data_IF_696975729147
#
_entry.id   IF_696975729147
#
_cell.length_a   1.000
_cell.length_b   1.000
_cell.length_c   1.000
_cell.angle_alpha   90.00
_cell.angle_beta   90.00
_cell.angle_gamma   90.00
#
_symmetry.space_group_name_H-M   'P 1'
#
loop_
_entity.id
_entity.type
_entity.pdbx_description
1 polymer ?
#
# COMPACT_ATOMS: atom_id res chain seq x y z
N UNK A 1 -2.62 0.27 0.13
CA UNK A 1 -2.59 1.61 0.24
C UNK A 1 -3.76 2.92 0.49
N UNK A 2 -4.36 3.12 -0.80
CA UNK A 2 -5.43 3.97 -0.44
C UNK A 2 -6.50 3.89 0.35
N UNK A 3 -7.11 2.05 -0.02
CA UNK A 3 -7.84 1.78 0.69
C UNK A 3 -8.25 1.67 2.44
N UNK A 4 -6.74 1.70 2.82
CA UNK A 4 -6.09 1.70 4.16
C UNK A 4 -6.64 3.15 4.88
N UNK A 5 -6.07 3.94 3.51
CA UNK A 5 -6.55 6.02 4.14
C UNK A 5 -7.55 6.06 4.14
N UNK A 6 -8.52 6.09 3.54
CA UNK A 6 -9.69 5.94 3.23
C UNK A 6 -10.55 5.14 4.72
N UNK A 7 -9.66 3.57 4.91
CA UNK A 7 -11.13 3.32 6.12
C UNK A 7 -10.02 3.71 7.39
N UNK A 8 -9.15 4.50 7.31
CA UNK A 8 -8.88 4.80 8.28
C UNK A 8 -9.57 6.21 8.57
N UNK A 9 -9.97 7.05 7.60
CA UNK A 9 -10.33 7.94 7.55
C UNK A 9 -11.93 8.23 8.05
N UNK A 10 -12.50 7.26 7.80
CA UNK A 10 -14.00 6.57 7.62
C UNK A 10 -13.80 6.09 9.34
N UNK A 11 -13.08 5.38 9.84
CA UNK A 11 -13.22 4.89 11.25
C UNK A 11 -13.13 6.38 12.74
N UNK A 12 -12.30 6.95 12.12
CA UNK A 12 -12.05 8.86 12.59
C UNK A 12 -13.36 9.28 12.24
N UNK A 13 -13.93 9.47 11.02
CA UNK A 13 -15.29 10.20 11.23
C UNK A 13 -16.52 9.38 11.74
N UNK A 14 -16.53 7.97 11.85
CA UNK A 14 -17.45 7.44 12.96
C UNK A 14 -17.13 7.55 14.54
N UNK A 15 -15.88 8.30 14.85
CA UNK A 15 -15.46 8.13 16.13
C UNK A 15 -14.90 7.17 16.67
N UNK A 16 -14.13 6.33 15.82
CA UNK A 16 -13.66 5.25 16.44
C UNK A 16 -11.94 5.32 16.52
N UNK A 17 -11.55 4.28 16.79
CA UNK A 17 -10.07 4.36 16.71
C UNK A 17 -9.19 3.48 15.18
N UNK A 18 -8.73 4.08 14.38
CA UNK A 18 -7.66 2.97 13.28
C UNK A 18 -7.47 2.44 13.60
N UNK A 19 -6.98 0.83 13.06
CA UNK A 19 -6.25 -0.25 13.62
C UNK A 19 -4.62 0.72 12.81
N UNK A 20 -3.63 0.43 13.70
CA UNK A 20 -2.44 0.78 13.37
C UNK A 20 -1.31 -0.53 13.24
N UNK A 21 -0.78 -1.02 12.56
CA UNK A 21 0.51 -1.95 12.93
C UNK A 21 2.00 -1.81 13.41
N UNK A 22 2.39 0.06 13.42
CA UNK A 22 3.41 0.14 14.09
C UNK A 22 3.44 1.81 14.43
N UNK A 23 4.55 2.28 14.71
CA UNK A 23 4.78 3.41 14.78
C UNK A 23 5.79 4.60 14.33
N UNK A 24 6.04 5.84 13.90
CA UNK A 24 7.34 6.39 13.49
C UNK A 24 7.38 7.42 14.44
N UNK A 25 8.61 8.18 14.42
CA UNK A 25 8.62 9.23 15.56
C UNK A 25 8.72 10.08 14.40
N UNK A 26 8.20 11.42 14.86
CA UNK A 26 8.20 12.26 14.26
C UNK A 26 9.19 13.79 14.62
N UNK A 27 9.95 13.23 15.91
CA UNK A 27 10.51 14.01 16.45
C UNK A 27 9.61 14.90 17.70
N UNK A 28 8.54 14.67 17.77
CA UNK A 28 7.90 15.26 19.13
C UNK A 28 6.88 14.21 19.74
N UNK A 29 6.49 13.32 18.53
CA UNK A 29 5.40 11.94 19.24
C UNK A 29 5.82 10.90 18.33
N UNK A 30 5.87 9.81 18.96
CA UNK A 30 5.66 8.59 18.23
C UNK A 30 4.07 8.36 17.06
N UNK A 31 3.75 8.61 15.96
CA UNK A 31 2.81 8.60 15.50
C UNK A 31 2.41 7.57 15.10
N UNK A 32 1.37 6.61 15.66
CA UNK A 32 0.59 5.39 15.12
C UNK A 32 0.80 5.36 13.61
N UNK A 33 0.81 4.33 12.99
CA UNK A 33 1.10 3.88 11.45
C UNK A 33 0.45 2.53 10.96
N UNK A 34 -0.19 2.61 10.23
CA UNK A 34 -0.40 1.15 9.19
C UNK A 34 0.80 1.25 7.96
N UNK A 35 1.39 0.45 8.59
CA UNK A 35 2.47 0.01 7.48
C UNK A 35 1.72 -1.03 6.19
N UNK A 36 1.92 -0.78 4.81
CA UNK A 36 1.59 -1.51 3.70
C UNK A 36 3.08 -2.01 3.35
N UNK A 37 2.79 -3.32 3.14
CA UNK A 37 4.04 -4.22 2.66
C UNK A 37 4.16 -3.83 1.41
N UNK A 38 5.61 -3.46 0.98
CA UNK A 38 5.85 -3.44 -0.28
C UNK A 38 6.60 -4.73 -1.22
N UNK A 39 6.37 -5.22 -2.27
CA UNK A 39 6.56 -6.40 -2.75
C UNK A 39 8.03 -5.91 -3.90
N UNK A 40 8.90 -6.62 -4.04
CA UNK A 40 10.40 -6.78 -4.84
C UNK A 40 9.80 -7.15 -6.31
N UNK A 41 10.00 -6.46 -7.28
CA UNK A 41 9.70 -6.93 -8.61
C UNK A 41 10.98 -7.34 -9.10
N UNK A 42 11.47 -8.16 -9.94
CA UNK A 42 12.09 -8.93 -10.64
C UNK A 42 11.89 -9.27 -11.92
N UNK A 43 12.63 -9.50 -12.73
CA UNK A 43 11.87 -10.35 -14.27
C UNK A 43 10.87 -11.44 -13.99
N UNK A 44 11.22 -12.23 -13.11
CA UNK A 44 10.30 -13.58 -13.08
C UNK A 44 9.15 -13.35 -12.39
N UNK A 45 8.32 -12.12 -11.54
CA UNK A 45 7.31 -11.98 -10.55
C UNK A 45 6.82 -10.57 -11.44
N UNK A 46 7.41 -9.95 -12.41
CA UNK A 46 6.70 -8.71 -13.33
C UNK A 46 5.29 -8.69 -13.82
N UNK A 47 5.14 -10.02 -14.07
CA UNK A 47 4.00 -10.22 -14.97
C UNK A 47 3.04 -10.45 -13.82
N UNK A 48 3.07 -11.13 -12.99
CA UNK A 48 2.09 -11.59 -11.82
C UNK A 48 1.96 -10.10 -11.00
N UNK A 49 3.07 -9.58 -10.21
CA UNK A 49 2.59 -8.57 -9.12
C UNK A 49 2.55 -7.29 -9.90
N UNK A 50 2.87 -7.15 -11.42
CA UNK A 50 2.00 -5.70 -11.68
C UNK A 50 1.11 -5.77 -13.03
N UNK A 51 1.57 -6.78 -13.82
CA UNK A 51 0.56 -6.55 -14.60
C UNK A 51 -1.02 -7.25 -14.24
N UNK A 52 -0.69 -8.36 -13.63
CA UNK A 52 -1.92 -9.65 -13.48
C UNK A 52 -2.74 -9.14 -12.60
N UNK A 53 -1.99 -8.09 -11.38
CA UNK A 53 -2.36 -7.23 -10.36
C UNK A 53 -3.41 -6.10 -11.27
N UNK A 54 -3.91 -5.65 -12.47
CA UNK A 54 -4.08 -4.68 -12.82
C UNK A 54 -3.31 -3.68 -13.04
N UNK A 55 -2.25 -3.14 -12.10
CA UNK A 55 -1.31 -2.04 -11.94
C UNK A 55 -0.66 -1.48 -12.98
N UNK A 56 -0.36 -2.48 -13.99
CA UNK A 56 -0.57 -1.67 -14.82
C UNK A 56 -0.69 -2.76 -16.26
N UNK A 57 -1.31 -1.96 -17.29
CA UNK A 57 -1.90 -2.27 -18.80
C UNK A 57 -0.26 -3.40 -19.50
N UNK A 58 -0.69 -4.52 -19.59
CA UNK A 58 0.05 -4.85 -20.36
C UNK A 58 0.78 -4.57 -21.92
N UNK A 59 0.08 -3.77 -22.35
CA UNK A 59 -0.18 -2.71 -23.71
C UNK A 59 1.26 -1.85 -23.46
N UNK A 60 1.58 -1.30 -22.11
CA UNK A 60 2.03 -0.42 -21.64
C UNK A 60 3.98 -0.81 -21.67
N UNK A 61 4.02 -1.95 -22.32
CA UNK A 61 5.43 -2.37 -21.80
C UNK A 61 5.51 -3.34 -23.42
N UNK A 62 6.91 -3.73 -23.55
CA UNK A 62 8.25 -4.01 -24.58
C UNK A 62 8.68 -5.73 -23.62
N UNK A 63 7.88 -6.89 -24.48
CA UNK A 63 9.35 -8.18 -23.62
C UNK A 63 9.17 -7.94 -22.16
N UNK A 64 7.57 -8.53 -22.08
CA UNK A 64 7.25 -8.95 -20.44
C UNK A 64 7.28 -10.65 -20.66
N UNK A 65 7.88 -11.17 -21.42
CA UNK A 65 8.20 -12.36 -21.76
C UNK A 65 9.95 -12.69 -21.27
#
# INVERSE_FOLDING_TARGET
MVEDSMGMAVDILDGNEPETTGSYDNGNIEVPAKQTEVIVVEQDNVQAELIDSGYYEASEFTGLE
#
